data_IF_457642134713
#
_entry.id   IF_457642134713
#
_cell.length_a   1.000
_cell.length_b   1.000
_cell.length_c   1.000
_cell.angle_alpha   90.00
_cell.angle_beta   90.00
_cell.angle_gamma   90.00
#
_symmetry.space_group_name_H-M   'P 1'
#
loop_
_entity.id
_entity.type
_entity.pdbx_description
1 polymer ?
#
# COMPACT_ATOMS: atom_id res chain seq x y z
N UNK A 1 4.39 -12.76 -18.22
CA UNK A 1 4.96 -11.65 -17.35
C UNK A 1 5.91 -12.96 -16.62
N UNK A 2 6.89 -12.95 -16.20
CA UNK A 2 8.13 -13.18 -15.53
C UNK A 2 8.44 -12.61 -14.05
N UNK A 3 9.05 -13.09 -13.22
CA UNK A 3 9.22 -12.27 -11.93
C UNK A 3 9.90 -10.95 -12.70
N UNK A 4 10.86 -10.65 -12.55
CA UNK A 4 11.57 -9.40 -13.58
C UNK A 4 10.57 -8.52 -14.09
N UNK A 5 9.65 -8.85 -14.76
CA UNK A 5 8.47 -7.93 -15.03
C UNK A 5 7.72 -6.87 -13.99
N UNK A 6 7.39 -7.97 -13.48
CA UNK A 6 7.01 -7.65 -11.63
C UNK A 6 7.69 -6.47 -11.12
N UNK A 7 9.17 -6.97 -11.39
CA UNK A 7 10.01 -5.77 -10.45
C UNK A 7 9.87 -4.59 -11.03
N UNK A 8 10.10 -4.33 -12.66
CA UNK A 8 10.16 -3.35 -13.33
C UNK A 8 9.09 -2.56 -13.13
N UNK A 9 8.07 -3.20 -13.36
CA UNK A 9 6.29 -2.76 -13.09
C UNK A 9 6.59 -1.91 -11.59
N UNK A 10 7.06 -2.63 -10.64
CA UNK A 10 6.74 -2.04 -9.03
C UNK A 10 7.89 -0.93 -9.50
N UNK A 11 9.41 -0.87 -9.98
CA UNK A 11 9.89 -0.30 -9.75
C UNK A 11 9.61 1.30 -10.42
N UNK A 12 9.49 1.29 -11.16
CA UNK A 12 8.52 2.30 -11.72
C UNK A 12 7.38 2.86 -11.58
N UNK A 13 6.38 1.96 -10.93
CA UNK A 13 5.25 2.47 -10.21
C UNK A 13 6.08 3.38 -9.22
N UNK A 14 6.97 3.30 -8.46
CA UNK A 14 7.75 3.66 -7.36
C UNK A 14 7.66 4.99 -7.96
N UNK A 15 8.55 4.65 -9.32
CA UNK A 15 8.95 6.59 -9.42
C UNK A 15 8.37 7.16 -9.93
N UNK A 16 7.36 6.79 -11.10
CA UNK A 16 6.35 7.58 -11.51
C UNK A 16 5.38 8.58 -10.50
N UNK A 17 5.36 7.93 -9.01
CA UNK A 17 4.55 8.37 -8.01
C UNK A 17 5.72 9.41 -7.00
N UNK A 18 7.23 9.13 -7.40
CA UNK A 18 7.99 10.03 -6.80
C UNK A 18 7.97 11.63 -8.12
N UNK A 19 7.70 11.51 -9.25
CA UNK A 19 7.86 12.34 -10.26
C UNK A 19 6.39 13.18 -10.01
N UNK A 20 4.93 12.49 -9.76
CA UNK A 20 4.12 13.09 -9.53
C UNK A 20 3.63 13.98 -8.42
N UNK A 21 4.43 13.87 -7.27
CA UNK A 21 4.90 14.59 -6.21
C UNK A 21 5.42 15.65 -6.51
N UNK A 22 6.88 15.68 -7.02
CA UNK A 22 7.40 16.71 -7.73
C UNK A 22 7.07 17.80 -8.40
N UNK A 23 6.09 17.42 -8.88
CA UNK A 23 5.29 18.40 -10.05
C UNK A 23 3.79 19.42 -8.73
N UNK A 24 3.78 18.96 -7.55
CA UNK A 24 3.24 19.58 -6.80
C UNK A 24 3.92 20.84 -6.02
N UNK A 25 3.20 21.80 -5.52
CA UNK A 25 3.60 22.83 -4.97
C UNK A 25 3.83 22.01 -3.28
N UNK A 26 4.72 22.93 -2.29
CA UNK A 26 5.28 22.26 -1.27
C UNK A 26 3.93 21.74 -0.36
N UNK A 27 2.80 22.62 -0.29
CA UNK A 27 1.53 22.57 0.41
C UNK A 27 0.98 21.60 0.01
N UNK A 28 0.88 21.21 -1.07
CA UNK A 28 -0.01 19.72 -2.09
C UNK A 28 1.09 18.79 -1.78
N UNK A 29 2.28 18.73 -1.64
CA UNK A 29 3.03 17.52 -1.40
C UNK A 29 2.93 17.31 -0.45
N UNK A 30 3.19 18.11 0.75
CA UNK A 30 2.64 17.59 2.33
C UNK A 30 1.22 17.06 2.50
N UNK A 31 0.24 17.65 2.17
CA UNK A 31 -0.84 17.07 2.24
C UNK A 31 -0.82 15.76 1.46
N UNK A 32 -0.56 15.85 0.06
CA UNK A 32 -0.25 13.89 -0.46
C UNK A 32 0.28 13.07 0.13
N UNK A 33 1.47 13.31 1.14
CA UNK A 33 2.12 12.49 1.86
C UNK A 33 1.55 11.99 3.07
N UNK A 34 0.40 12.75 3.63
CA UNK A 34 -0.13 12.62 5.16
C UNK A 34 -0.91 11.07 5.18
N UNK A 35 -1.11 9.99 5.98
CA UNK A 35 -1.46 9.20 5.89
C UNK A 35 -2.62 9.47 6.29
N UNK A 36 -3.62 8.54 5.45
CA UNK A 36 -5.21 8.75 5.36
C UNK A 36 -5.50 7.22 5.35
N UNK A 37 -7.28 7.10 6.12
CA UNK A 37 -7.80 6.19 6.23
C UNK A 37 -8.03 5.64 4.85
N UNK A 38 -7.92 4.51 4.11
CA UNK A 38 -8.29 4.29 2.84
C UNK A 38 -9.66 3.81 2.38
N UNK A 39 -10.45 3.82 3.39
CA UNK A 39 -12.07 3.78 3.89
C UNK A 39 -12.56 5.22 3.49
N UNK A 40 -12.25 6.10 4.56
CA UNK A 40 -13.04 7.49 4.79
C UNK A 40 -12.12 8.76 4.07
N UNK A 41 -11.08 8.46 4.25
CA UNK A 41 -10.02 9.55 3.98
C UNK A 41 -9.66 10.65 5.23
N UNK A 42 -9.72 10.04 6.04
CA UNK A 42 -9.82 11.02 7.72
C UNK A 42 -8.23 11.08 7.57
N UNK A 43 -7.59 11.68 7.93
CA UNK A 43 -6.10 11.45 8.18
C UNK A 43 -6.16 11.24 9.53
N UNK A 44 -4.91 9.76 9.46
CA UNK A 44 -4.31 9.25 10.70
C UNK A 44 -3.69 9.84 11.93
N UNK A 45 -3.64 9.45 13.04
CA UNK A 45 -2.74 10.06 14.08
C UNK A 45 -1.40 8.99 14.13
N UNK A 46 -0.59 9.75 14.28
CA UNK A 46 0.76 8.68 14.32
C UNK A 46 0.85 7.97 15.36
N UNK A 47 1.11 6.60 14.78
CA UNK A 47 1.21 5.63 15.54
C UNK A 47 -0.36 4.84 15.65
N UNK A 48 -1.35 5.10 14.74
CA UNK A 48 -2.29 4.80 14.56
C UNK A 48 -2.28 3.31 13.67
N UNK A 49 -2.44 2.18 14.62
CA UNK A 49 -2.30 0.93 13.05
C UNK A 49 -3.77 0.34 13.10
N UNK A 50 -3.62 0.64 11.19
CA UNK A 50 -4.88 0.43 10.86
C UNK A 50 -5.41 -1.09 10.62
N UNK A 51 -5.66 -1.46 11.53
CA UNK A 51 -5.96 -2.97 12.06
C UNK A 51 -7.67 -3.18 11.61
N UNK A 52 -8.22 -3.71 9.91
CA UNK A 52 -9.26 -3.93 9.46
C UNK A 52 -10.09 -4.94 10.79
N UNK A 53 -10.68 -4.73 11.69
CA UNK A 53 -11.86 -5.73 12.84
C UNK A 53 -12.46 -6.46 12.53
N UNK A 54 -12.57 -6.76 11.21
CA UNK A 54 -13.71 -7.90 10.56
C UNK A 54 -12.72 -8.46 9.77
N UNK A 55 -11.18 -8.45 10.02
CA UNK A 55 -10.04 -9.54 9.45
C UNK A 55 -9.86 -10.51 9.80
N UNK A 56 -10.10 -12.11 10.02
CA UNK A 56 -10.44 -12.95 10.10
C UNK A 56 -9.16 -13.60 10.03
N UNK A 57 -8.27 -13.65 10.76
CA UNK A 57 -6.55 -14.04 10.87
C UNK A 57 -6.69 -15.68 10.59
N UNK A 58 -7.76 -16.55 11.60
CA UNK A 58 -7.65 -17.78 11.46
C UNK A 58 -8.44 -18.47 9.73
N UNK A 59 -9.17 -17.82 9.32
CA UNK A 59 -9.42 -17.76 8.16
C UNK A 59 -8.61 -17.60 6.60
N UNK A 60 -8.13 -16.64 6.89
CA UNK A 60 -6.66 -16.72 6.35
C UNK A 60 -5.31 -17.28 6.41
N UNK A 61 -5.30 -17.50 7.32
CA UNK A 61 -3.92 -18.71 7.70
C UNK A 61 -4.99 -20.04 6.92
N UNK A 62 -5.93 -20.66 7.09
CA UNK A 62 -6.38 -21.83 5.88
C UNK A 62 -6.21 -21.31 4.91
N UNK A 63 -7.01 -20.18 4.23
CA UNK A 63 -7.00 -20.02 2.80
C UNK A 63 -5.36 -19.94 1.83
N UNK A 64 -4.72 -19.01 2.84
CA UNK A 64 -3.48 -18.42 2.48
C UNK A 64 -2.10 -19.20 1.36
N UNK A 65 -3.15 -20.66 1.53
CA UNK A 65 -2.12 -21.62 0.80
C UNK A 65 -0.43 -21.75 0.60
N UNK A 66 -0.12 -22.11 1.89
CA UNK A 66 0.92 -22.69 1.95
C UNK A 66 1.57 -24.36 1.69
N UNK A 67 0.86 -25.41 1.75
CA UNK A 67 1.62 -26.70 1.16
C UNK A 67 2.11 -26.46 -0.34
N UNK A 68 2.90 -26.88 -0.56
CA UNK A 68 3.75 -27.07 -1.80
C UNK A 68 2.57 -28.45 -2.02
N UNK A 69 2.06 -28.34 -3.19
CA UNK A 69 1.47 -29.63 -4.00
C UNK A 69 3.07 -30.74 -3.55
N UNK A 70 3.05 -31.78 -3.11
CA UNK A 70 3.93 -32.94 -3.47
C UNK A 70 3.52 -33.65 -4.12
#
# INVERSE_FOLDING_TARGET
MKDRDYLWCLANALVDREEELDRLCPACRARALEEKCPACGQTLAEGEEMANPAFDMERFARLRGGERLA
#
